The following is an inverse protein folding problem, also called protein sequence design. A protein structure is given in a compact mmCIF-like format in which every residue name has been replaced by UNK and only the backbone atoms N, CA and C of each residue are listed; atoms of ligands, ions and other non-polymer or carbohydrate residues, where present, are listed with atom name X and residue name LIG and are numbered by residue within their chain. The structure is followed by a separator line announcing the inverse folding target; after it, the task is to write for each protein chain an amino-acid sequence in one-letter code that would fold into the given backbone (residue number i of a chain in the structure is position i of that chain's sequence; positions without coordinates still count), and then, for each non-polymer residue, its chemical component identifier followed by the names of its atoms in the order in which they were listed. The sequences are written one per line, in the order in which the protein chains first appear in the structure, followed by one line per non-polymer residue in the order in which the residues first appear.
data_IF_940150907584
#
_entry.id   IF_940150907584
#
_cell.length_a   1.000
_cell.length_b   1.000
_cell.length_c   1.000
_cell.angle_alpha   90.00
_cell.angle_beta   90.00
_cell.angle_gamma   90.00
#
_symmetry.space_group_name_H-M   'P 1'
#
loop_
_entity.id
_entity.type
_entity.pdbx_description
1 polymer ?
#
# COMPACT_ATOMS: atom_id res chain seq x y z
N UNK A 1 -16.03 -29.41 6.26
CA UNK A 1 -15.56 -29.03 5.10
C UNK A 1 -16.04 -27.94 4.78
N UNK A 2 -15.68 -27.33 3.96
CA UNK A 2 -15.87 -25.76 3.60
C UNK A 2 -15.08 -24.47 4.19
N UNK A 3 -13.66 -24.50 4.82
CA UNK A 3 -13.43 -23.58 5.34
C UNK A 3 -12.20 -22.90 4.15
N UNK A 4 -12.54 -21.66 3.88
CA UNK A 4 -11.41 -21.15 2.54
C UNK A 4 -9.82 -20.44 3.68
N UNK A 5 -9.02 -20.76 2.62
CA UNK A 5 -7.78 -20.51 3.15
C UNK A 5 -7.69 -19.06 2.75
N UNK A 6 -7.26 -18.05 3.81
CA UNK A 6 -6.27 -17.08 3.83
C UNK A 6 -5.77 -16.64 2.82
N UNK A 7 -5.83 -15.70 1.56
CA UNK A 7 -4.97 -15.34 0.24
C UNK A 7 -4.01 -14.60 0.94
N UNK A 8 -2.84 -14.32 0.29
CA UNK A 8 -2.08 -13.80 0.46
C UNK A 8 -2.16 -12.28 -0.50
N UNK A 9 -2.35 -11.14 0.40
CA UNK A 9 -2.04 -9.67 -0.46
C UNK A 9 -1.36 -9.33 -0.62
N UNK A 10 -0.74 -8.39 -1.76
CA UNK A 10 0.28 -7.68 -2.19
C UNK A 10 -0.67 -6.21 -2.19
N UNK A 11 0.10 -6.02 -1.36
CA UNK A 11 -0.37 -3.99 -0.79
C UNK A 11 1.16 -3.56 -1.31
N UNK A 12 0.83 -2.21 -1.60
CA UNK A 12 1.81 -0.83 -2.06
C UNK A 12 2.43 -1.18 -3.29
N UNK A 13 2.20 -1.80 -4.26
CA UNK A 13 2.41 -2.33 -5.63
C UNK A 13 2.43 -1.31 -6.55
N UNK A 14 2.59 0.34 -6.42
CA UNK A 14 3.24 1.14 -7.35
C UNK A 14 4.79 1.39 -7.06
N UNK A 15 5.01 1.14 -8.21
CA UNK A 15 6.97 1.22 -8.51
C UNK A 15 6.81 3.05 -8.04
N UNK A 16 8.08 3.08 -7.07
CA UNK A 16 8.45 4.34 -6.43
C UNK A 16 9.15 4.85 -7.26
N UNK A 17 10.69 3.90 -7.92
CA UNK A 17 11.55 4.32 -8.29
C UNK A 17 11.00 4.74 -10.23
N UNK A 18 11.36 5.82 -10.65
CA UNK A 18 10.98 6.13 -12.10
C UNK A 18 11.60 5.76 -12.60
N UNK A 19 13.11 4.95 -12.91
CA UNK A 19 13.98 3.94 -13.68
C UNK A 19 13.44 2.29 -13.51
N UNK A 20 12.45 2.14 -13.08
CA UNK A 20 12.19 0.86 -12.57
C UNK A 20 10.22 0.90 -13.71
N UNK A 21 10.13 -0.35 -14.32
CA UNK A 21 8.83 -0.23 -14.77
C UNK A 21 7.78 -0.06 -14.15
N UNK A 22 6.59 0.97 -14.39
CA UNK A 22 5.53 1.38 -13.47
C UNK A 22 4.53 -0.10 -12.79
N UNK A 23 5.01 -1.14 -14.02
CA UNK A 23 4.19 -2.54 -13.80
C UNK A 23 4.85 -3.53 -12.69
N UNK A 24 6.08 -3.53 -12.68
CA UNK A 24 7.42 -4.12 -11.63
C UNK A 24 6.38 -5.02 -10.95
N UNK A 25 6.10 -4.61 -9.89
CA UNK A 25 5.06 -5.24 -9.03
C UNK A 25 4.24 -6.50 -8.94
N UNK A 26 3.22 -5.80 -10.36
CA UNK A 26 2.53 -6.19 -10.38
C UNK A 26 2.58 -7.60 -11.32
N UNK A 27 3.57 -7.75 -12.45
CA UNK A 27 4.46 -8.49 -12.84
C UNK A 27 4.80 -9.47 -12.33
N UNK A 28 5.71 -9.60 -11.49
CA UNK A 28 7.00 -9.75 -10.96
C UNK A 28 5.81 -10.93 -9.43
N UNK A 29 5.21 -10.73 -8.85
CA UNK A 29 4.27 -11.16 -7.85
C UNK A 29 3.16 -11.80 -7.97
N UNK A 30 2.54 -11.80 -9.85
CA UNK A 30 1.55 -12.95 -9.75
C UNK A 30 1.60 -14.31 -9.57
N UNK A 31 1.14 -14.87 -8.89
CA UNK A 31 0.75 -16.23 -8.36
C UNK A 31 -0.83 -16.52 -7.83
N UNK A 32 -0.43 -17.90 -8.09
CA UNK A 32 -1.77 -18.59 -7.73
C UNK A 32 -2.15 -18.55 -6.27
N UNK A 33 -3.68 -18.21 -5.68
CA UNK A 33 -4.23 -18.09 -4.74
C UNK A 33 -3.70 -16.92 -3.88
N UNK A 34 -3.19 -15.55 -4.26
CA UNK A 34 -2.97 -14.65 -4.29
C UNK A 34 -3.90 -13.11 -4.66
N UNK A 35 -3.54 -11.81 -3.86
CA UNK A 35 -4.44 -10.68 -4.63
C UNK A 35 -3.90 -9.44 -4.17
N UNK A 36 -3.91 -8.82 -4.93
CA UNK A 36 -2.80 -7.53 -5.15
C UNK A 36 -3.64 -6.49 -5.19
N UNK A 37 -3.72 -5.41 -4.40
CA UNK A 37 -4.52 -4.00 -4.10
C UNK A 37 -3.52 -3.20 -5.20
N UNK A 38 -4.18 -2.70 -5.91
CA UNK A 38 -3.55 -1.92 -6.96
C UNK A 38 -3.97 -0.78 -6.93
N UNK A 39 -2.98 0.83 -6.61
CA UNK A 39 -3.75 1.94 -6.69
C UNK A 39 -4.10 2.22 -8.11
N UNK A 40 -5.14 3.20 -8.90
CA UNK A 40 -5.62 3.28 -9.83
C UNK A 40 -4.58 3.69 -11.06
N UNK A 41 -3.79 4.17 -11.00
CA UNK A 41 -2.80 4.61 -11.70
C UNK A 41 -2.05 3.36 -11.91
N UNK A 42 -1.27 2.48 -11.19
CA UNK A 42 -0.91 0.87 -11.87
C UNK A 42 -2.14 -0.16 -12.03
N UNK A 43 -3.37 0.24 -12.01
CA UNK A 43 -4.07 -0.14 -12.32
C UNK A 43 -4.16 -0.38 -14.03
N UNK A 44 -4.41 0.97 -14.42
CA UNK A 44 -4.31 1.54 -15.83
C UNK A 44 -2.76 1.66 -16.23
N UNK A 45 -1.82 1.57 -15.94
CA UNK A 45 -0.68 1.09 -16.46
C UNK A 45 -0.59 -0.52 -16.75
N UNK A 46 -0.72 -0.83 -15.77
CA UNK A 46 -0.66 -2.78 -16.29
C UNK A 46 -2.20 -2.97 -17.24
N UNK A 47 -3.11 -2.45 -17.00
CA UNK A 47 -4.25 -3.05 -18.23
C UNK A 47 -3.75 -2.25 -19.95
N UNK A 48 -3.26 -1.14 -19.55
CA UNK A 48 -2.53 -0.26 -21.25
C UNK A 48 -1.51 -1.30 -21.34
N UNK A 49 0.20 -1.48 -20.94
CA UNK A 49 0.94 -2.17 -21.26
C UNK A 49 1.18 -3.45 -20.58
N UNK A 50 0.77 -3.81 -18.93
CA UNK A 50 1.21 -5.27 -18.98
C UNK A 50 0.88 -6.80 -19.00
N UNK A 51 1.92 -7.55 -18.38
CA UNK A 51 1.79 -8.38 -18.71
C UNK A 51 2.62 -9.49 -18.03
N UNK A 52 1.94 -11.08 -18.28
CA UNK A 52 2.11 -11.83 -17.13
C UNK A 52 2.86 -12.98 -17.85
N UNK A 53 4.13 -12.44 -17.65
CA UNK A 53 4.53 -13.99 -18.58
C UNK A 53 4.70 -15.28 -17.84
N UNK A 54 5.38 -15.16 -16.83
CA UNK A 54 5.17 -16.45 -15.79
C UNK A 54 4.79 -16.13 -15.03
N UNK A 55 3.96 -17.06 -13.96
CA UNK A 55 4.08 -17.05 -12.74
C UNK A 55 4.95 -17.15 -11.39
N UNK A 56 4.88 -16.40 -10.27
CA UNK A 56 6.22 -16.31 -9.52
C UNK A 56 6.54 -17.83 -9.31
N UNK A 57 7.74 -18.01 -8.93
CA UNK A 57 8.24 -19.66 -8.43
C UNK A 57 8.15 -19.85 -7.38
N UNK A 58 7.34 -21.35 -7.14
CA UNK A 58 7.00 -21.54 -5.81
C UNK A 58 8.03 -21.82 -4.76
N UNK A 59 9.36 -22.38 -5.16
CA UNK A 59 10.70 -22.07 -4.75
C UNK A 59 10.99 -20.57 -4.15
N UNK A 60 11.73 -20.91 -3.08
CA UNK A 60 12.14 -19.64 -2.47
C UNK A 60 14.11 -19.33 -2.28
N UNK A 61 14.46 -19.94 -3.24
CA UNK A 61 15.94 -20.06 -3.47
C UNK A 61 16.55 -18.53 -3.81
N UNK A 62 15.84 -17.98 -4.59
CA UNK A 62 16.42 -16.58 -5.16
C UNK A 62 15.97 -15.65 -4.23
N UNK A 63 14.96 -15.79 -3.18
CA UNK A 63 14.73 -15.14 -2.40
C UNK A 63 15.73 -15.05 -1.01
N UNK A 64 15.68 -16.53 -1.02
CA UNK A 64 16.60 -16.63 0.67
C UNK A 64 18.37 -16.36 0.37
N UNK A 65 19.01 -16.38 -1.00
CA UNK A 65 19.74 -16.09 -1.17
C UNK A 65 20.15 -14.37 -1.77
N UNK A 66 19.13 -13.91 -1.64
CA UNK A 66 19.25 -12.65 -2.37
C UNK A 66 18.85 -11.93 -0.47
N UNK A 67 18.06 -12.36 0.34
CA UNK A 67 18.24 -12.06 1.55
C UNK A 67 19.09 -11.95 2.46
N UNK A 68 19.75 -13.15 2.40
CA UNK A 68 21.05 -14.01 2.45
C UNK A 68 22.38 -12.64 2.28
N UNK A 69 22.52 -12.02 1.07
CA UNK A 69 23.38 -10.73 0.70
C UNK A 69 23.01 -10.34 1.20
N UNK A 70 22.11 -9.16 1.28
CA UNK A 70 21.75 -8.22 2.37
C UNK A 70 21.93 -8.46 3.93
N UNK A 71 22.29 -9.66 4.33
CA UNK A 71 22.85 -9.78 5.92
C UNK A 71 24.47 -10.00 5.58
N UNK A 72 24.46 -10.51 4.73
CA UNK A 72 26.28 -10.32 4.57
C UNK A 72 26.80 -8.61 4.66
N UNK A 73 25.83 -7.80 3.56
CA UNK A 73 26.41 -6.55 3.68
C UNK A 73 25.65 -5.60 5.01
N UNK A 74 25.66 -6.59 6.46
CA UNK A 74 24.85 -5.88 7.40
C UNK A 74 24.25 -5.13 7.03
N UNK A 75 22.82 -5.62 6.53
CA UNK A 75 21.74 -4.53 6.55
C UNK A 75 20.65 -6.19 7.19
N UNK A 76 20.11 -6.08 8.42
CA UNK A 76 19.17 -6.43 9.03
C UNK A 76 17.67 -6.65 8.66
N UNK A 77 17.17 -7.56 7.85
CA UNK A 77 16.16 -7.82 7.23
C UNK A 77 14.71 -7.58 8.61
N UNK A 78 15.18 -8.47 9.84
CA UNK A 78 14.11 -8.32 10.97
C UNK A 78 13.88 -7.48 11.09
N UNK A 79 15.05 -6.44 11.73
CA UNK A 79 15.23 -5.06 12.20
C UNK A 79 14.53 -4.34 11.14
N UNK A 80 14.73 -3.98 9.95
CA UNK A 80 13.82 -2.99 9.02
C UNK A 80 12.05 -3.70 8.87
N UNK A 81 12.05 -5.04 8.86
CA UNK A 81 10.39 -5.11 8.83
C UNK A 81 9.94 -5.05 10.21
N UNK A 82 10.54 -4.87 11.12
CA UNK A 82 10.07 -4.61 12.45
C UNK A 82 9.72 -2.69 12.32
N UNK A 83 10.83 -2.24 11.87
CA UNK A 83 10.80 -0.77 11.63
C UNK A 83 9.45 -0.23 11.10
N UNK A 84 9.47 -0.96 9.40
CA UNK A 84 8.53 -0.80 8.57
C UNK A 84 7.17 -0.52 8.98
N UNK A 85 7.11 -1.46 9.88
CA UNK A 85 6.06 -2.11 10.87
C UNK A 85 5.72 -1.60 11.45
N UNK A 86 5.77 -0.40 12.21
CA UNK A 86 6.32 0.87 13.47
C UNK A 86 6.03 2.07 12.69
N UNK A 87 6.78 2.61 11.37
CA UNK A 87 6.61 3.38 10.91
C UNK A 87 5.21 3.66 9.58
N UNK A 88 4.75 2.36 9.32
CA UNK A 88 3.62 1.90 8.68
C UNK A 88 2.50 2.77 9.58
N UNK A 89 2.30 1.89 11.11
CA UNK A 89 1.10 2.54 11.97
C UNK A 89 1.29 4.19 12.17
N UNK A 90 2.22 4.35 12.56
CA UNK A 90 2.32 5.75 12.76
C UNK A 90 1.79 6.65 11.83
N UNK A 91 2.15 6.53 10.20
CA UNK A 91 1.69 6.76 9.15
C UNK A 91 -0.09 6.47 9.25
N UNK A 92 -0.04 5.63 9.35
CA UNK A 92 -1.97 5.51 9.36
C UNK A 92 -2.73 6.63 10.61
N UNK A 93 -2.11 6.29 12.10
CA UNK A 93 -2.70 7.04 12.83
C UNK A 93 -2.25 8.49 12.83
N UNK A 94 -1.50 8.80 12.04
CA UNK A 94 -1.23 10.48 11.38
C UNK A 94 -2.67 10.79 10.31
N UNK A 95 -2.52 10.06 9.52
CA UNK A 95 -3.17 10.50 8.75
C UNK A 95 -5.09 9.93 9.09
N UNK A 96 -5.27 9.64 10.06
CA UNK A 96 -6.33 9.71 10.73
C UNK A 96 -6.71 10.05 11.59
N UNK A 97 -5.42 11.05 12.38
CA UNK A 97 -5.67 12.79 13.12
C UNK A 97 -5.87 13.67 12.10
N UNK A 98 -5.38 13.42 10.83
CA UNK A 98 -5.98 14.57 10.05
C UNK A 98 -7.00 14.37 9.43
N UNK A 99 -7.19 13.16 9.01
CA UNK A 99 -9.09 13.02 9.03
C UNK A 99 -9.89 13.91 9.70
N UNK A 100 -9.79 13.45 11.07
CA UNK A 100 -10.29 13.94 12.23
C UNK A 100 -10.30 15.50 12.43
N UNK A 101 -8.89 16.20 11.84
CA UNK A 101 -9.14 17.72 12.20
C UNK A 101 -9.73 17.80 10.97
N UNK A 102 -9.87 17.88 9.38
CA UNK A 102 -10.54 18.13 8.53
C UNK A 102 -11.91 18.03 8.82
N UNK A 103 -12.62 17.33 8.92
CA UNK A 103 -13.88 16.90 9.52
C UNK A 103 -14.21 18.03 10.53
N UNK A 104 -13.69 18.23 11.80
CA UNK A 104 -13.58 19.30 12.63
C UNK A 104 -13.88 20.52 12.30
N UNK A 105 -12.66 21.01 11.35
CA UNK A 105 -12.90 22.42 10.81
C UNK A 105 -13.73 22.53 9.49
N UNK A 106 -14.55 21.51 8.61
CA UNK A 106 -15.56 21.69 8.40
C UNK A 106 -16.96 22.06 8.81
N UNK A 107 -16.95 21.30 10.53
CA UNK A 107 -18.20 21.15 11.33
C UNK A 107 -17.93 22.72 11.59
N UNK A 108 -16.93 23.32 11.89
CA UNK A 108 -16.76 24.97 12.61
C UNK A 108 -17.26 25.89 11.34
N UNK A 109 -17.20 25.36 10.14
CA UNK A 109 -17.29 26.63 9.25
C UNK A 109 -18.81 26.71 8.94
N UNK A 110 -18.85 24.99 8.70
CA UNK A 110 -20.73 25.18 8.33
C UNK A 110 -21.75 26.16 10.01
N UNK A 111 -21.04 25.37 11.05
CA UNK A 111 -21.67 26.69 12.05
C UNK A 111 -21.88 27.74 12.03
N UNK A 112 -20.29 28.25 12.19
CA UNK A 112 -20.32 29.91 12.16
C UNK A 112 -21.06 30.34 10.95
N UNK A 113 -21.35 29.74 9.97
CA UNK A 113 -22.38 29.96 9.04
C UNK A 113 -23.63 30.40 9.02
N UNK A 114 -23.90 29.45 9.57
CA UNK A 114 -25.37 29.00 9.88
C UNK A 114 -26.14 30.17 11.36
N UNK A 115 -24.87 31.16 11.78
CA UNK A 115 -24.95 32.03 12.98
C UNK A 115 -25.72 32.91 12.38
N UNK A 116 -25.72 33.45 10.93
CA UNK A 116 -26.27 35.07 10.63
C UNK A 116 -27.65 34.83 10.18
N UNK A 117 -28.54 34.29 10.37
CA UNK A 117 -30.05 34.61 9.96
C UNK A 117 -30.25 36.22 10.81
N UNK A 118 -30.38 37.05 10.18
CA UNK A 118 -30.44 38.71 9.71
C UNK A 118 -32.17 38.73 11.10
N UNK A 119 -32.02 39.26 11.67
CA UNK A 119 -33.85 39.63 12.74
C UNK A 119 -34.53 40.39 11.47
N UNK A 120 -35.38 39.61 10.85
CA UNK A 120 -36.78 40.61 10.59
C UNK A 120 -37.10 41.29 11.72
N UNK A 121 -37.70 43.04 11.68
CA UNK A 121 -38.36 43.59 12.26
C UNK A 121 -39.56 43.30 11.68
#
# INVERSE_FOLDING_TARGET
EGARPQRLLWASTSTKNPDAPDTLYVNALAAPFTINTMPEATLRAFADHGRVDASMPTDSADATQTLGAYSGAGIDPQGLAAQLQREGAESFDTSWRNLLASIAAKHDKLTATGTRAPTRK
#
